data_IF_850674182099
#
_entry.id   IF_850674182099
#
_cell.length_a   1.000
_cell.length_b   1.000
_cell.length_c   1.000
_cell.angle_alpha   90.00
_cell.angle_beta   90.00
_cell.angle_gamma   90.00
#
_symmetry.space_group_name_H-M   'P 1'
#
loop_
_entity.id
_entity.type
_entity.pdbx_description
1 polymer ?
#
# COMPACT_ATOMS: atom_id res chain seq x y z
N UNK A 1 20.46 -2.18 -6.53
CA UNK A 1 19.65 -2.37 -5.45
C UNK A 1 18.85 -1.56 -4.76
N UNK A 2 18.68 0.04 -4.60
CA UNK A 2 17.82 0.71 -4.48
C UNK A 2 16.74 1.19 -5.52
N UNK A 3 16.91 0.98 -6.69
CA UNK A 3 15.78 0.53 -7.85
C UNK A 3 15.28 -0.73 -8.03
N UNK A 4 15.39 -1.65 -7.54
CA UNK A 4 15.19 -2.73 -7.30
C UNK A 4 14.31 -3.19 -6.01
N UNK A 5 14.41 -2.18 -4.86
CA UNK A 5 13.64 -2.27 -3.72
C UNK A 5 12.39 -1.29 -3.76
N UNK A 6 12.78 0.00 -4.64
CA UNK A 6 11.83 0.71 -5.11
C UNK A 6 10.22 -0.26 -5.57
N UNK A 7 10.91 -0.77 -7.21
CA UNK A 7 9.85 -1.59 -8.22
C UNK A 7 9.16 -2.73 -7.17
N UNK A 8 9.98 -3.50 -6.23
CA UNK A 8 9.10 -4.22 -5.46
C UNK A 8 7.85 -3.50 -4.73
N UNK A 9 8.65 -2.84 -3.49
CA UNK A 9 7.68 -1.64 -3.24
C UNK A 9 6.10 -1.30 -4.09
N UNK A 10 6.47 -0.92 -5.33
CA UNK A 10 5.71 -0.21 -6.04
C UNK A 10 4.67 -1.90 -6.83
N UNK A 11 5.29 -2.61 -6.53
CA UNK A 11 4.65 -4.08 -7.52
C UNK A 11 4.01 -4.48 -6.25
N UNK A 12 4.04 -4.58 -4.84
CA UNK A 12 3.18 -5.00 -3.62
C UNK A 12 2.13 -3.86 -3.31
N UNK A 13 2.51 -2.45 -3.49
CA UNK A 13 1.30 -1.66 -3.19
C UNK A 13 0.49 -1.39 -4.57
N UNK A 14 0.63 -1.95 -5.39
CA UNK A 14 -0.64 -1.84 -6.45
C UNK A 14 -1.39 -3.15 -6.91
N UNK A 15 -0.36 -4.38 -5.97
CA UNK A 15 -1.02 -5.64 -5.72
C UNK A 15 -1.97 -5.35 -4.68
N UNK A 16 -1.42 -4.63 -3.85
CA UNK A 16 -2.70 -4.68 -2.34
C UNK A 16 -3.50 -3.32 -2.88
N UNK A 17 -3.70 -2.70 -3.74
CA UNK A 17 -4.70 -1.77 -4.07
C UNK A 17 -5.53 -2.45 -5.18
N UNK A 18 -5.06 -3.26 -6.07
CA UNK A 18 -5.80 -4.42 -7.11
C UNK A 18 -7.12 -5.19 -5.61
N UNK A 19 -6.09 -6.43 -4.77
CA UNK A 19 -6.73 -6.68 -4.13
C UNK A 19 -7.86 -5.96 -3.61
N UNK A 20 -7.68 -4.86 -2.60
CA UNK A 20 -9.01 -3.93 -1.90
C UNK A 20 -10.10 -3.80 -3.26
N UNK A 21 -9.70 -3.26 -4.18
CA UNK A 21 -11.07 -2.70 -5.30
C UNK A 21 -11.44 -4.23 -5.27
N UNK A 22 -11.10 -5.19 -5.47
CA UNK A 22 -11.59 -6.40 -6.02
C UNK A 22 -12.06 -7.25 -4.77
N UNK A 23 -11.63 -7.17 -3.74
CA UNK A 23 -12.70 -7.78 -2.57
C UNK A 23 -13.93 -6.46 -2.21
N UNK A 24 -14.11 -5.21 -2.62
CA UNK A 24 -14.96 -4.12 -2.99
C UNK A 24 -15.94 -4.15 -3.79
N UNK A 25 -15.28 -4.61 -4.69
CA UNK A 25 -16.48 -5.21 -5.97
C UNK A 25 -17.05 -6.29 -5.60
N UNK A 26 -16.37 -7.50 -5.15
CA UNK A 26 -16.98 -8.68 -4.32
C UNK A 26 -18.11 -8.60 -3.97
N UNK A 27 -17.87 -7.57 -2.30
CA UNK A 27 -18.95 -7.52 -1.60
C UNK A 27 -19.93 -6.63 -2.61
N UNK A 28 -19.78 -5.37 -3.55
CA UNK A 28 -20.49 -4.30 -3.86
C UNK A 28 -21.87 -5.72 -4.80
N UNK A 29 -21.25 -6.75 -5.37
CA UNK A 29 -21.60 -7.68 -6.11
C UNK A 29 -22.70 -8.85 -5.48
N UNK A 30 -22.40 -9.28 -4.21
CA UNK A 30 -22.78 -10.43 -3.28
C UNK A 30 -24.11 -9.68 -2.13
N UNK A 31 -23.45 -8.70 -2.10
CA UNK A 31 -24.19 -8.31 -0.04
C UNK A 31 -24.50 -6.81 -0.41
N UNK A 32 -24.56 -5.88 -2.03
CA UNK A 32 -25.52 -4.80 -2.19
C UNK A 32 -24.32 -3.49 -1.83
N UNK A 33 -24.49 -2.35 -2.37
CA UNK A 33 -23.94 -1.08 -2.44
C UNK A 33 -23.70 -0.69 -0.78
N UNK A 34 -24.89 -1.02 0.19
CA UNK A 34 -24.57 -0.29 1.10
C UNK A 34 -23.23 -0.79 2.16
N UNK A 35 -23.14 -2.65 2.10
CA UNK A 35 -21.85 -3.71 2.79
C UNK A 35 -21.01 -3.51 1.89
N UNK A 36 -20.47 -2.71 1.04
CA UNK A 36 -19.39 -2.21 -0.11
C UNK A 36 -18.78 -0.98 0.51
N UNK A 37 -20.04 0.24 1.11
CA UNK A 37 -19.58 1.40 1.65
C UNK A 37 -19.12 0.98 3.19
N UNK A 38 -19.69 0.13 3.55
CA UNK A 38 -19.52 -0.33 5.44
C UNK A 38 -17.97 -0.78 5.21
N UNK A 39 -17.57 -1.78 4.13
CA UNK A 39 -16.46 -2.28 4.49
C UNK A 39 -14.88 -0.68 4.33
N UNK A 40 -15.27 0.46 3.69
CA UNK A 40 -14.70 1.51 3.84
C UNK A 40 -15.27 2.49 4.60
N UNK A 41 -15.63 1.90 6.03
CA UNK A 41 -15.92 2.53 7.19
C UNK A 41 -14.67 2.88 8.00
N UNK A 42 -13.74 3.86 8.25
CA UNK A 42 -12.79 3.56 9.37
C UNK A 42 -13.78 3.31 10.61
N UNK A 43 -15.22 3.75 10.80
CA UNK A 43 -15.77 2.68 12.62
C UNK A 43 -15.42 0.77 12.28
N UNK A 44 -15.23 0.16 10.98
CA UNK A 44 -15.32 -1.05 11.00
C UNK A 44 -13.54 -1.36 11.27
N UNK A 45 -13.16 -1.42 12.58
CA UNK A 45 -11.65 -1.17 12.71
C UNK A 45 -10.98 -2.57 12.37
N UNK A 46 -11.54 -3.53 12.17
CA UNK A 46 -11.25 -4.80 11.72
C UNK A 46 -10.86 -4.38 9.97
N UNK A 47 -11.63 -4.11 9.16
CA UNK A 47 -11.24 -3.67 7.89
C UNK A 47 -10.46 -3.12 7.40
N UNK A 48 -10.77 -1.68 8.74
CA UNK A 48 -9.23 -0.55 8.65
C UNK A 48 -8.31 -1.09 9.03
N UNK A 49 -8.03 -1.84 9.94
CA UNK A 49 -6.82 -2.44 10.44
C UNK A 49 -6.28 -3.34 9.39
N UNK A 50 -6.84 -4.03 8.65
CA UNK A 50 -6.71 -4.99 7.63
C UNK A 50 -6.08 -4.53 6.58
N UNK A 51 -6.77 -3.36 5.71
CA UNK A 51 -6.49 -2.45 5.14
C UNK A 51 -4.68 -2.18 5.16
N UNK A 52 -4.87 -1.29 6.27
CA UNK A 52 -3.77 -0.82 6.66
C UNK A 52 -2.38 -2.05 6.33
N UNK A 53 -2.53 -3.16 7.14
CA UNK A 53 -1.50 -4.53 7.42
C UNK A 53 -1.73 -4.78 5.47
N UNK A 54 -2.62 -4.70 4.23
CA UNK A 54 -2.19 -5.27 3.20
C UNK A 54 -1.39 -4.17 2.76
N UNK A 55 -1.46 -3.11 2.87
CA UNK A 55 0.08 -2.08 1.98
C UNK A 55 0.78 -1.43 2.86
N UNK A 56 0.53 -1.73 3.88
CA UNK A 56 2.05 -1.33 4.89
C UNK A 56 3.56 -1.87 4.38
N UNK A 57 3.73 -3.19 3.84
CA UNK A 57 4.85 -3.55 3.16
C UNK A 57 5.43 -2.72 1.67
N UNK A 58 4.35 -2.41 0.90
CA UNK A 58 4.21 -1.82 -0.60
C UNK A 58 4.87 -0.40 0.06
N UNK A 59 4.24 0.41 1.20
CA UNK A 59 4.43 1.55 1.47
C UNK A 59 5.81 1.33 2.40
N UNK A 60 6.23 0.62 2.89
CA UNK A 60 7.57 0.17 4.14
C UNK A 60 8.71 -0.17 2.95
N UNK A 61 8.46 -0.69 1.78
CA UNK A 61 9.75 -0.68 1.37
C UNK A 61 10.23 0.79 -0.07
N UNK A 62 9.00 1.06 -0.45
CA UNK A 62 9.01 2.49 -0.80
C UNK A 62 9.80 3.50 0.09
N UNK A 63 9.62 3.80 1.00
CA UNK A 63 9.84 4.91 2.00
C UNK A 63 11.51 4.64 2.45
N UNK A 64 11.62 3.25 2.50
CA UNK A 64 12.82 3.05 2.92
C UNK A 64 13.89 3.01 1.61
N UNK A 65 13.83 2.94 0.34
CA UNK A 65 14.10 3.09 -0.56
C UNK A 65 14.88 4.46 -1.29
N UNK A 66 13.63 5.59 -0.39
CA UNK A 66 14.10 6.79 -0.57
C UNK A 66 14.65 7.12 0.32
N UNK A 67 14.56 6.64 1.83
CA UNK A 67 15.64 7.28 2.96
C UNK A 67 16.83 6.65 2.00
N UNK A 68 17.05 5.48 1.56
CA UNK A 68 18.04 5.07 1.09
C UNK A 68 19.06 5.85 0.01
N UNK A 69 18.33 6.61 -0.90
CA UNK A 69 18.46 7.33 -1.73
C UNK A 69 19.51 8.74 -1.38
N UNK A 70 18.26 9.35 -0.24
CA UNK A 70 18.82 10.45 0.56
C UNK A 70 20.08 10.52 1.11
N UNK A 71 20.16 9.58 1.79
CA UNK A 71 21.37 9.14 2.37
C UNK A 71 22.94 8.40 1.25
N UNK A 72 22.36 8.42 0.07
CA UNK A 72 23.47 8.47 -0.50
C UNK A 72 23.79 9.74 -1.14
N UNK A 73 22.27 11.05 -1.88
CA UNK A 73 23.15 12.18 -1.73
C UNK A 73 23.73 12.88 -0.66
N UNK A 74 23.56 12.95 0.45
CA UNK A 74 23.90 13.66 2.01
C UNK A 74 25.22 12.63 1.53
N UNK A 75 25.32 12.01 1.51
CA UNK A 75 27.15 11.55 1.83
C UNK A 75 27.96 11.63 0.15
N UNK A 76 27.31 12.28 -0.78
CA UNK A 76 27.66 12.91 -2.04
C UNK A 76 28.23 14.67 -1.58
N UNK A 77 28.76 15.31 -1.06
CA UNK A 77 28.46 16.71 -0.47
C UNK A 77 29.46 17.47 -1.99
N UNK A 78 30.28 16.58 -2.85
CA UNK A 78 30.96 17.49 -3.67
C UNK A 78 30.74 16.85 -5.22
N UNK A 79 29.68 17.43 -5.63
CA UNK A 79 29.38 17.69 -7.09
C UNK A 79 28.70 18.97 -7.42
#
# INVERSE_FOLDING_TARGET
MIRIIRTIGYALFYAALGFIILGFIGVWMKEGFSAAIELMSPYNLINFISMLITVAPGIGLIVWAEKMEDRKLNKSPLR
#
